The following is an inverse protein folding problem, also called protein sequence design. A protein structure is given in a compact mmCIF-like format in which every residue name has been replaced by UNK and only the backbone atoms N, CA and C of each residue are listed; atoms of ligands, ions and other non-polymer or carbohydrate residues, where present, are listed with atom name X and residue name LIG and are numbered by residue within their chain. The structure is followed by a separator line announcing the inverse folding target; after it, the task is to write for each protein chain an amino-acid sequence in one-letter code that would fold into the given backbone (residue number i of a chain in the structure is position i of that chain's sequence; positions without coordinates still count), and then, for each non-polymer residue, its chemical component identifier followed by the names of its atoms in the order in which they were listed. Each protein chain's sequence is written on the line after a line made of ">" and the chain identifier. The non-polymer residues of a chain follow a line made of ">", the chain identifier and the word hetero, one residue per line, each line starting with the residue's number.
data_IF_438080230929
#
_entry.id   IF_438080230929
#
_cell.length_a   1.000
_cell.length_b   1.000
_cell.length_c   1.000
_cell.angle_alpha   90.00
_cell.angle_beta   90.00
_cell.angle_gamma   90.00
#
_symmetry.space_group_name_H-M   'P 1'
#
loop_
_entity.id
_entity.type
_entity.pdbx_description
1 polymer ?
#
# COMPACT_ATOMS: atom_id res chain seq x y z
N UNK A 1 -6.81 -19.87 2.90
CA UNK A 1 -5.94 -19.51 3.85
C UNK A 1 -4.84 -18.15 3.25
N UNK A 2 -4.38 -19.51 1.72
CA UNK A 2 -3.40 -18.47 1.13
C UNK A 2 -3.31 -16.86 0.87
N UNK A 3 -4.47 -16.57 0.37
CA UNK A 3 -4.39 -15.09 -0.08
C UNK A 3 -4.10 -14.16 1.26
N UNK A 4 -4.81 -14.55 2.52
CA UNK A 4 -4.86 -14.00 3.37
C UNK A 4 -3.28 -13.89 3.86
N UNK A 5 -2.44 -14.55 3.72
CA UNK A 5 -0.67 -14.74 4.04
C UNK A 5 -0.10 -14.11 2.89
N UNK A 6 -0.30 -14.19 1.38
CA UNK A 6 -0.35 -12.67 0.81
C UNK A 6 -0.15 -11.71 1.12
N UNK A 7 -1.78 -11.24 1.64
CA UNK A 7 -1.79 -9.86 2.26
C UNK A 7 -1.06 -9.60 3.43
N UNK A 8 -0.72 -10.62 4.47
CA UNK A 8 0.00 -10.07 5.56
C UNK A 8 1.48 -10.02 4.82
N UNK A 9 1.52 -10.51 4.31
CA UNK A 9 3.26 -10.69 3.32
C UNK A 9 3.83 -9.17 2.98
N UNK A 10 2.79 -9.04 2.40
CA UNK A 10 3.10 -7.38 1.42
C UNK A 10 2.47 -6.27 2.41
N UNK A 11 1.54 -6.24 3.54
CA UNK A 11 1.32 -5.67 4.47
C UNK A 11 2.54 -5.14 5.25
N UNK A 12 3.28 -6.30 5.88
CA UNK A 12 4.48 -6.53 6.56
C UNK A 12 5.54 -6.01 6.26
N UNK A 13 5.35 -6.10 4.51
CA UNK A 13 6.87 -5.72 3.49
C UNK A 13 6.89 -4.27 3.51
N UNK A 14 5.50 -3.49 3.25
CA UNK A 14 4.94 -2.29 3.60
C UNK A 14 5.68 -1.53 4.76
N UNK A 15 5.35 -2.32 5.78
CA UNK A 15 5.50 -1.69 7.26
C UNK A 15 7.00 -1.78 7.32
N UNK A 16 8.09 -2.72 6.53
CA UNK A 16 9.37 -2.86 6.68
C UNK A 16 9.82 -1.53 6.21
N UNK A 17 9.45 -1.42 4.99
CA UNK A 17 10.03 -0.30 3.95
C UNK A 17 9.71 1.04 4.44
N UNK A 18 8.64 1.59 4.96
CA UNK A 18 8.61 2.70 5.45
C UNK A 18 9.73 3.04 6.72
N UNK A 19 9.24 1.79 7.21
CA UNK A 19 10.38 2.11 9.03
C UNK A 19 12.29 2.16 8.14
N UNK A 20 12.43 1.13 7.46
CA UNK A 20 13.82 1.07 6.76
C UNK A 20 13.84 2.54 6.23
N UNK A 21 13.01 3.43 5.30
CA UNK A 21 13.44 4.15 4.20
C UNK A 21 13.42 5.98 5.35
N UNK A 22 12.69 5.36 6.22
CA UNK A 22 12.60 7.00 7.11
C UNK A 22 13.39 6.79 8.27
N UNK A 23 14.38 5.51 8.37
CA UNK A 23 14.96 5.49 9.98
C UNK A 23 14.24 5.38 11.14
N UNK A 24 12.88 5.28 11.15
CA UNK A 24 12.14 5.36 12.24
C UNK A 24 12.65 3.92 13.30
N UNK A 25 13.50 4.65 14.31
CA UNK A 25 13.23 3.56 15.43
C UNK A 25 12.12 3.61 16.06
N UNK A 26 11.14 2.46 16.01
CA UNK A 26 9.75 2.40 16.75
C UNK A 26 10.02 2.39 18.04
N UNK A 27 10.89 2.34 18.48
CA UNK A 27 11.30 2.00 19.96
C UNK A 27 10.79 3.86 20.84
N UNK A 28 11.09 4.41 19.93
CA UNK A 28 10.70 5.59 20.50
C UNK A 28 8.71 6.47 19.79
N UNK A 29 8.32 7.22 20.96
CA UNK A 29 6.79 7.38 20.43
C UNK A 29 6.88 8.08 19.42
N UNK A 30 7.56 9.24 18.67
CA UNK A 30 7.72 9.92 17.91
C UNK A 30 7.92 9.36 17.11
N UNK A 31 8.74 8.24 16.58
CA UNK A 31 9.13 7.82 15.49
C UNK A 31 7.61 7.06 15.48
N UNK A 32 7.37 6.21 16.55
CA UNK A 32 5.93 5.54 16.31
C UNK A 32 4.51 6.00 15.63
N UNK A 33 4.65 7.66 16.16
CA UNK A 33 3.25 8.35 16.12
C UNK A 33 3.73 9.04 14.21
N UNK A 34 4.44 9.27 13.74
CA UNK A 34 5.16 9.27 12.34
C UNK A 34 4.73 7.87 11.41
N UNK A 35 5.17 6.88 12.01
CA UNK A 35 4.97 5.30 11.38
C UNK A 35 3.57 5.00 11.29
N UNK A 36 2.91 5.21 11.97
CA UNK A 36 1.17 4.88 11.93
C UNK A 36 0.84 5.78 10.66
N UNK A 37 1.45 7.40 10.87
CA UNK A 37 1.12 8.19 10.01
C UNK A 37 0.97 7.68 8.43
N UNK A 38 2.46 7.60 8.09
CA UNK A 38 3.05 6.83 7.29
C UNK A 38 2.71 5.82 6.80
N UNK A 39 2.53 5.19 7.35
CA UNK A 39 1.55 3.68 6.69
C UNK A 39 0.32 3.72 6.71
N UNK A 40 -0.56 4.44 7.85
CA UNK A 40 -1.72 4.80 7.31
C UNK A 40 -1.94 5.28 5.92
N UNK A 41 -1.45 6.27 5.92
CA UNK A 41 -1.29 7.60 4.38
C UNK A 41 -0.84 6.21 3.32
N UNK A 42 0.02 5.23 3.28
CA UNK A 42 0.82 4.36 2.45
C UNK A 42 -0.41 3.09 1.92
N UNK A 43 -1.17 2.71 3.02
CA UNK A 43 -2.62 1.80 2.66
C UNK A 43 -3.57 2.60 2.10
N UNK A 44 -3.71 3.88 2.24
CA UNK A 44 -5.14 4.31 2.01
C UNK A 44 -4.26 4.62 -0.08
N UNK A 45 -3.14 5.14 0.01
CA UNK A 45 -2.78 5.17 -1.44
C UNK A 45 -2.84 4.01 -2.48
N UNK A 46 -2.49 2.88 -1.84
CA UNK A 46 -2.20 1.30 -2.57
C UNK A 46 -3.85 0.75 -2.93
N UNK A 47 -4.90 1.53 -2.10
CA UNK A 47 -6.30 0.97 -2.11
C UNK A 47 -6.63 2.11 -3.06
N UNK A 48 -6.65 3.10 -2.98
CA UNK A 48 -7.36 4.13 -4.21
C UNK A 48 -6.56 3.57 -5.62
N UNK A 49 -5.21 3.35 -5.84
CA UNK A 49 -4.30 3.05 -6.90
C UNK A 49 -5.20 1.54 -7.09
N UNK A 50 -5.39 0.64 -6.11
CA UNK A 50 -6.03 -0.71 -6.44
C UNK A 50 -7.02 -0.78 -7.07
N UNK A 51 -8.30 0.62 -7.16
CA UNK A 51 -9.21 0.56 -7.11
C UNK A 51 -9.43 1.16 -8.64
N UNK A 52 -8.70 2.39 -8.77
CA UNK A 52 -7.71 3.40 -10.26
C UNK A 52 -7.64 1.90 -11.40
N UNK A 53 -6.52 0.87 -10.84
CA UNK A 53 -6.20 0.21 -11.87
C UNK A 53 -7.38 -0.76 -12.09
N UNK A 54 -8.23 -1.55 -10.93
CA UNK A 54 -9.27 -2.38 -11.32
C UNK A 54 -10.39 -1.49 -12.10
N UNK A 55 -10.48 -0.64 -11.83
CA UNK A 55 -11.83 0.04 -12.76
C UNK A 55 -11.11 0.73 -14.23
N UNK A 56 -9.80 0.58 -14.42
CA UNK A 56 -9.03 0.79 -15.72
C UNK A 56 -9.52 -0.48 -16.69
N UNK A 57 -9.09 -1.56 -15.66
CA UNK A 57 -9.47 -2.89 -16.56
C UNK A 57 -10.94 -2.91 -16.87
N UNK A 58 -11.68 -2.84 -15.94
CA UNK A 58 -13.05 -3.58 -16.11
C UNK A 58 -13.95 -2.51 -16.65
N UNK A 59 -13.51 -1.27 -16.62
CA UNK A 59 -13.75 -0.76 -17.61
C UNK A 59 -13.37 -0.79 -18.90
N UNK A 60 -12.10 -1.29 -19.26
CA UNK A 60 -11.77 -1.57 -20.56
C UNK A 60 -11.10 -0.33 -21.19
N UNK A 61 -10.90 0.58 -20.58
CA UNK A 61 -10.48 1.94 -20.83
C UNK A 61 -9.07 1.86 -20.96
N UNK A 62 -8.45 0.81 -21.25
CA UNK A 62 -7.14 0.31 -22.37
C UNK A 62 -7.40 -0.25 -23.35
N UNK A 63 -8.43 -0.60 -23.71
CA UNK A 63 -9.16 -1.04 -24.69
C UNK A 63 -9.26 0.28 -25.90
N UNK A 64 -8.60 0.29 -27.12
CA UNK A 64 -8.93 1.95 -28.09
C UNK A 64 -10.48 1.81 -28.65
N UNK A 65 -10.97 2.66 -28.50
CA UNK A 65 -12.06 2.66 -28.78
C UNK A 65 -12.12 2.63 -30.36
N UNK A 66 -12.09 0.83 -30.94
CA UNK A 66 -11.89 0.88 -32.36
C UNK A 66 -10.80 1.12 -32.87
N UNK A 67 -10.52 0.07 -34.14
CA UNK A 67 -9.65 0.20 -34.76
C UNK A 67 -9.84 1.82 -36.00
#
# INVERSE_FOLDING_TARGET
>A
MKILLILIKVFAIGALLIISNQGLAISDAVNREHFIDEYSSWISHLFDKGIAIVGYVIKSEWLPENP
#
